data_IF_621440277540
#
_entry.id   IF_621440277540
#
_cell.length_a   1.000
_cell.length_b   1.000
_cell.length_c   1.000
_cell.angle_alpha   90.00
_cell.angle_beta   90.00
_cell.angle_gamma   90.00
#
_symmetry.space_group_name_H-M   'P 1'
#
loop_
_entity.id
_entity.type
_entity.pdbx_description
1 polymer ?
#
# COMPACT_ATOMS: atom_id res chain seq x y z
N UNK A 1 -14.91 -5.09 16.72
CA UNK A 1 -13.21 -6.35 16.63
C UNK A 1 -13.03 -5.98 19.02
N UNK A 2 -12.73 -6.67 18.84
CA UNK A 2 -11.79 -6.46 20.40
C UNK A 2 -10.32 -6.03 20.18
N UNK A 3 -10.22 -5.16 21.38
CA UNK A 3 -8.69 -4.35 21.39
C UNK A 3 -7.72 -5.42 20.71
N UNK A 4 -7.07 -4.75 19.32
CA UNK A 4 -5.67 -5.81 19.44
C UNK A 4 -4.53 -5.33 20.14
N UNK A 5 -4.25 -6.65 20.78
CA UNK A 5 -3.24 -6.12 21.95
C UNK A 5 -1.73 -5.87 20.96
N UNK A 6 -1.67 -6.14 19.76
CA UNK A 6 -0.71 -6.07 18.73
C UNK A 6 0.03 -4.70 18.97
N UNK A 7 -1.08 -3.59 19.07
CA UNK A 7 -1.30 -2.33 18.52
C UNK A 7 -0.19 -1.10 19.81
N UNK A 8 0.56 -0.43 19.13
CA UNK A 8 1.40 0.37 19.74
C UNK A 8 1.10 1.79 19.32
N UNK A 9 1.05 2.76 20.25
CA UNK A 9 1.38 4.22 20.08
C UNK A 9 2.60 4.67 19.24
N UNK A 10 2.77 5.27 18.40
CA UNK A 10 3.46 5.45 17.09
C UNK A 10 3.81 6.76 16.53
N UNK A 11 4.37 7.48 15.66
CA UNK A 11 4.65 8.67 14.88
C UNK A 11 4.42 8.70 13.45
N UNK A 12 3.58 9.29 13.05
CA UNK A 12 3.17 9.29 11.81
C UNK A 12 5.07 9.89 11.53
N UNK A 13 5.29 9.17 10.39
CA UNK A 13 6.48 9.11 9.62
C UNK A 13 6.67 10.61 9.03
N UNK A 14 7.86 11.70 9.41
CA UNK A 14 8.11 12.65 9.17
C UNK A 14 7.35 13.91 10.30
N UNK A 15 6.23 13.36 11.10
CA UNK A 15 5.89 14.17 12.12
C UNK A 15 5.90 14.19 13.34
N UNK A 16 5.38 14.83 14.38
CA UNK A 16 5.25 14.06 15.93
C UNK A 16 4.12 14.26 15.90
N UNK A 17 3.11 13.93 15.26
CA UNK A 17 1.53 13.05 15.53
C UNK A 17 1.12 11.94 16.17
N UNK A 18 0.80 11.42 17.18
CA UNK A 18 1.42 10.44 17.32
C UNK A 18 -0.20 9.71 16.81
N UNK A 19 0.21 8.50 16.61
CA UNK A 19 -0.55 7.44 16.00
C UNK A 19 -0.73 6.05 16.41
N UNK A 20 -1.94 5.09 16.61
CA UNK A 20 -2.22 3.89 16.59
C UNK A 20 -1.86 3.06 15.17
N UNK A 21 -0.69 2.12 15.74
CA UNK A 21 -0.24 1.26 15.19
C UNK A 21 -0.72 -0.15 15.14
N UNK A 22 -1.73 -0.50 14.47
CA UNK A 22 -2.32 -1.86 14.43
C UNK A 22 -1.24 -2.75 13.55
N UNK A 23 -0.84 -3.98 13.54
CA UNK A 23 0.00 -4.43 12.74
C UNK A 23 -1.28 -5.42 11.92
N UNK A 24 -1.03 -5.32 10.68
CA UNK A 24 -1.94 -6.30 9.93
C UNK A 24 -0.72 -7.44 8.78
N UNK A 25 -0.73 -8.41 9.58
CA UNK A 25 -0.29 -9.77 8.91
C UNK A 25 -1.30 -11.20 8.34
N UNK A 26 -0.40 -12.31 7.55
CA UNK A 26 -1.49 -12.74 7.08
C UNK A 26 -2.15 -14.18 8.12
N UNK A 27 -3.49 -13.95 8.47
CA UNK A 27 -4.44 -14.61 8.78
C UNK A 27 -4.94 -13.90 10.02
N UNK A 28 -4.80 -12.43 9.77
CA UNK A 28 -5.92 -11.27 10.20
C UNK A 28 -6.99 -10.98 9.53
N UNK A 29 -8.16 -11.02 9.96
CA UNK A 29 -9.79 -10.93 9.18
C UNK A 29 -9.39 -9.58 8.20
N UNK A 30 -9.62 -9.97 7.08
CA UNK A 30 -10.10 -8.98 6.07
C UNK A 30 -11.06 -8.07 6.45
N UNK A 31 -10.87 -6.25 6.33
CA UNK A 31 -11.84 -5.17 6.07
C UNK A 31 -12.70 -5.37 5.61
N UNK A 32 -14.11 -5.22 5.69
CA UNK A 32 -15.31 -5.30 5.02
C UNK A 32 -15.21 -4.87 3.64
N UNK A 33 -14.12 -3.72 3.19
CA UNK A 33 -14.12 -3.30 2.09
C UNK A 33 -13.52 -4.01 0.95
N UNK A 34 -13.14 -4.85 1.72
CA UNK A 34 -11.85 -6.00 1.05
C UNK A 34 -12.98 -7.26 -0.13
N UNK A 35 -14.08 -6.16 1.19
CA UNK A 35 -15.05 -8.19 -0.11
C UNK A 35 -14.94 -7.79 -1.21
N UNK A 36 -14.51 -9.31 -1.90
CA UNK A 36 -15.06 -9.43 -3.80
C UNK A 36 -13.52 -9.08 -4.35
N UNK A 37 -12.27 -8.24 -3.63
CA UNK A 37 -11.74 -8.11 -4.26
C UNK A 37 -10.41 -8.65 -4.14
N UNK A 38 -10.29 -9.70 -5.73
CA UNK A 38 -8.43 -10.49 -5.78
C UNK A 38 -7.59 -9.83 -4.76
N UNK A 39 -7.01 -11.11 -3.81
CA UNK A 39 -6.22 -10.94 -2.76
C UNK A 39 -4.65 -10.69 -3.84
N UNK A 40 -4.10 -9.33 -3.25
CA UNK A 40 -2.62 -9.22 -4.54
C UNK A 40 -2.97 -8.59 -5.50
N UNK A 41 -4.13 -8.37 -5.78
CA UNK A 41 -3.87 -7.57 -7.28
C UNK A 41 -3.69 -6.24 -7.29
N UNK A 42 -2.65 -6.30 -8.31
CA UNK A 42 -2.50 -4.74 -8.62
C UNK A 42 -2.91 -4.33 -10.02
N UNK A 43 -3.16 -2.74 -9.89
CA UNK A 43 -3.47 -2.38 -11.22
C UNK A 43 -2.52 -1.12 -11.43
N UNK A 44 -2.34 -0.52 -12.81
CA UNK A 44 -1.91 0.52 -13.29
C UNK A 44 -2.14 1.02 -14.47
N UNK A 45 -2.82 2.52 -14.76
CA UNK A 45 -3.98 2.90 -15.41
C UNK A 45 -3.23 4.19 -15.94
N UNK A 46 -3.09 4.69 -16.97
CA UNK A 46 -2.85 5.76 -17.73
C UNK A 46 -3.87 6.82 -17.09
N UNK A 47 -4.27 7.30 -16.27
CA UNK A 47 -5.54 8.51 -16.74
C UNK A 47 -5.34 9.70 -17.61
N UNK A 48 -4.56 9.89 -18.29
CA UNK A 48 -4.52 10.77 -19.08
C UNK A 48 -5.37 10.08 -20.61
N UNK A 49 -4.60 9.32 -20.83
CA UNK A 49 -5.36 8.44 -22.36
C UNK A 49 -6.61 7.37 -22.11
N UNK A 50 -6.33 6.88 -20.76
CA UNK A 50 -7.52 6.29 -20.31
C UNK A 50 -8.35 6.69 -18.58
N UNK A 51 -8.96 7.57 -19.07
CA UNK A 51 -9.53 8.15 -17.93
C UNK A 51 -10.69 7.39 -17.35
N UNK A 52 -11.19 6.43 -17.84
CA UNK A 52 -12.45 5.08 -17.58
C UNK A 52 -11.43 4.01 -16.72
N UNK A 53 -10.21 3.82 -16.51
CA UNK A 53 -9.70 2.69 -15.88
C UNK A 53 -9.76 1.56 -16.46
N UNK A 54 -10.03 1.14 -18.03
CA UNK A 54 -10.18 0.07 -19.02
C UNK A 54 -9.17 -0.50 -19.09
N UNK A 55 -7.86 0.17 -19.36
CA UNK A 55 -6.87 -0.75 -19.84
C UNK A 55 -5.86 -1.03 -18.91
N UNK A 56 -5.89 -2.10 -18.54
CA UNK A 56 -4.70 -2.35 -16.72
C UNK A 56 -3.14 -2.27 -17.80
N UNK A 57 -2.13 -1.88 -16.96
CA UNK A 57 -0.46 -1.81 -17.71
C UNK A 57 -0.08 -2.75 -17.04
N UNK A 58 -0.46 -3.28 -16.21
CA UNK A 58 0.18 -3.77 -15.00
C UNK A 58 0.82 -5.12 -16.25
N UNK A 59 1.92 -5.28 -15.84
CA UNK A 59 2.78 -6.49 -17.00
C UNK A 59 3.99 -5.68 -18.29
N UNK A 60 3.16 -4.52 -18.29
CA UNK A 60 3.89 -3.85 -19.28
C UNK A 60 5.32 -3.11 -18.93
N UNK A 61 5.45 -2.03 -20.29
CA UNK A 61 6.70 -1.45 -20.02
C UNK A 61 6.73 -0.15 -18.53
N UNK A 62 5.50 0.27 -18.66
CA UNK A 62 5.69 1.07 -18.61
C UNK A 62 5.48 0.75 -16.41
N UNK A 63 5.13 -0.69 -15.51
CA UNK A 63 5.11 -1.10 -14.35
C UNK A 63 6.42 -0.70 -13.93
N UNK A 64 7.59 -1.07 -14.47
CA UNK A 64 8.85 -0.46 -13.92
C UNK A 64 8.96 0.32 -13.17
N UNK A 65 8.74 1.84 -14.28
CA UNK A 65 9.24 2.82 -14.18
C UNK A 65 7.95 3.41 -12.87
N UNK A 66 6.97 2.93 -12.78
CA UNK A 66 5.76 3.46 -11.86
C UNK A 66 6.24 2.68 -10.23
N UNK A 67 6.73 1.43 -10.63
CA UNK A 67 7.32 0.58 -9.52
C UNK A 67 8.56 1.63 -8.51
N UNK A 68 9.32 2.22 -9.26
CA UNK A 68 10.52 2.79 -9.03
C UNK A 68 10.49 3.97 -8.76
N UNK A 69 9.07 4.98 -9.08
CA UNK A 69 8.73 5.96 -8.83
C UNK A 69 7.95 5.88 -7.50
N UNK A 70 7.35 5.45 -7.12
CA UNK A 70 6.66 4.88 -5.88
C UNK A 70 7.53 4.44 -4.69
N UNK A 71 8.63 3.54 -5.16
CA UNK A 71 9.71 3.51 -4.06
C UNK A 71 10.30 4.71 -3.52
N UNK A 72 10.28 5.30 -4.96
CA UNK A 72 11.08 7.23 -4.35
C UNK A 72 10.26 8.08 -3.63
N UNK A 73 8.70 8.18 -3.78
CA UNK A 73 8.01 8.83 -3.34
C UNK A 73 7.96 8.21 -1.71
N UNK A 74 7.81 6.76 -1.48
CA UNK A 74 7.99 6.23 0.12
C UNK A 74 8.95 6.55 0.75
N UNK A 75 9.59 6.66 0.04
CA UNK A 75 11.38 6.93 0.42
C UNK A 75 11.43 8.09 1.08
N UNK A 76 10.87 9.58 -0.02
CA UNK A 76 11.09 10.69 0.27
C UNK A 76 10.22 10.87 1.68
N UNK A 77 8.82 9.83 1.99
CA UNK A 77 7.98 10.21 2.67
C UNK A 77 8.16 9.15 4.09
N UNK A 78 9.65 8.82 4.33
CA UNK A 78 10.16 8.22 5.38
C UNK A 78 9.31 6.85 5.70
N UNK A 79 8.70 6.16 4.62
CA UNK A 79 7.45 5.11 4.63
C UNK A 79 8.06 3.99 5.51
N UNK A 80 7.24 3.10 6.62
CA UNK A 80 8.02 2.41 7.42
C UNK A 80 8.33 1.60 6.67
N UNK A 81 9.52 0.38 6.80
CA UNK A 81 9.72 -0.57 6.16
C UNK A 81 9.12 -1.36 5.69
N UNK A 82 7.94 -2.19 6.98
CA UNK A 82 6.98 -2.61 6.42
C UNK A 82 5.96 -2.54 5.28
N UNK A 83 6.12 -1.30 5.01
CA UNK A 83 4.71 -0.75 3.60
C UNK A 83 5.98 -1.67 2.32
N UNK A 84 7.08 -1.09 2.35
CA UNK A 84 7.79 -1.84 0.78
C UNK A 84 7.65 -3.26 1.16
N UNK A 85 7.66 -4.31 2.05
CA UNK A 85 7.48 -5.35 2.47
C UNK A 85 6.50 -5.88 1.99
N UNK A 86 4.94 -4.99 2.41
CA UNK A 86 3.52 -5.66 1.64
C UNK A 86 3.64 -5.03 0.57
N UNK A 87 4.15 -4.32 0.04
CA UNK A 87 4.09 -4.18 -1.51
C UNK A 87 4.80 -5.29 -2.65
N UNK A 88 5.80 -5.45 -1.90
CA UNK A 88 6.54 -6.71 -2.25
C UNK A 88 7.53 -5.91 -2.95
N UNK A 89 8.25 -4.60 -2.94
CA UNK A 89 9.23 -3.46 -3.00
C UNK A 89 10.33 -3.20 -2.42
N UNK A 90 10.23 -4.19 -1.43
CA UNK A 90 11.61 -3.90 -0.43
C UNK A 90 13.13 -4.47 -0.91
#
# INVERSE_FOLDING_TARGET
PKPDRRAVIDFMPGSDIPVLKQAFTKGDRLPWWCVGQPANAHVLYDLTRDPGEQENLVGGAEERRMIELLHAALTAMEAPREQFERLGIA
#
